data_IF_339950438420
#
_entry.id   IF_339950438420
#
_cell.length_a   1.000
_cell.length_b   1.000
_cell.length_c   1.000
_cell.angle_alpha   90.00
_cell.angle_beta   90.00
_cell.angle_gamma   90.00
#
_symmetry.space_group_name_H-M   'P 1'
#
loop_
_entity.id
_entity.type
_entity.pdbx_description
1 polymer ?
#
# COMPACT_ATOMS: atom_id res chain seq x y z
N UNK A 1 -33.02 39.22 -91.44
CA UNK A 1 -31.79 39.23 -92.09
C UNK A 1 -31.09 38.62 -92.22
N UNK A 2 -30.64 37.61 -93.36
CA UNK A 2 -29.51 36.98 -94.41
C UNK A 2 -28.34 37.04 -92.75
N UNK A 3 -27.94 35.52 -92.95
CA UNK A 3 -27.07 34.81 -92.98
C UNK A 3 -25.62 35.16 -94.23
N UNK A 4 -24.78 34.92 -94.93
CA UNK A 4 -23.81 33.79 -94.08
C UNK A 4 -22.17 33.98 -94.26
N UNK A 5 -21.59 33.12 -93.79
CA UNK A 5 -19.97 32.83 -94.51
C UNK A 5 -18.96 32.33 -92.67
N UNK A 6 -19.20 30.86 -92.70
CA UNK A 6 -17.81 30.00 -93.39
C UNK A 6 -16.48 30.39 -93.19
N UNK A 7 -15.51 29.79 -92.50
CA UNK A 7 -14.40 29.06 -92.85
C UNK A 7 -14.14 28.12 -91.90
N UNK A 8 -14.29 26.47 -92.52
CA UNK A 8 -13.37 25.53 -90.93
C UNK A 8 -12.03 25.42 -91.42
N UNK A 9 -11.78 24.62 -90.38
CA UNK A 9 -10.87 23.10 -90.32
C UNK A 9 -10.86 22.69 -88.32
N UNK A 10 -11.44 21.22 -88.54
CA UNK A 10 -11.32 20.11 -88.53
C UNK A 10 -9.68 19.91 -88.01
N UNK A 11 -9.50 18.62 -86.84
CA UNK A 11 -8.74 18.45 -86.17
C UNK A 11 -9.00 18.35 -84.55
N UNK A 12 -9.55 17.72 -83.77
CA UNK A 12 -9.20 16.34 -83.88
C UNK A 12 -8.55 15.49 -82.14
N UNK A 13 -9.28 15.56 -81.28
CA UNK A 13 -8.77 14.43 -79.88
C UNK A 13 -6.98 14.75 -79.63
N UNK A 14 -7.25 15.65 -78.64
CA UNK A 14 -5.21 15.17 -77.47
C UNK A 14 -6.55 15.58 -76.53
N UNK A 15 -7.05 14.43 -75.27
CA UNK A 15 -7.04 14.71 -74.08
C UNK A 15 -7.87 13.03 -73.99
N UNK A 16 -7.18 11.90 -73.39
CA UNK A 16 -5.95 11.79 -72.49
C UNK A 16 -5.27 11.36 -72.69
N UNK A 17 -3.49 11.68 -72.99
CA UNK A 17 -2.21 10.87 -72.86
C UNK A 17 -1.67 10.99 -71.64
N UNK A 18 -2.56 10.40 -70.36
CA UNK A 18 -2.14 10.68 -69.41
C UNK A 18 -3.19 9.76 -67.90
N UNK A 19 -3.38 8.51 -67.98
CA UNK A 19 -4.22 7.62 -67.46
C UNK A 19 -4.93 6.92 -68.21
N UNK A 20 -3.21 6.04 -68.68
CA UNK A 20 -3.62 5.04 -68.74
C UNK A 20 -1.78 3.94 -68.47
N UNK A 21 -1.08 5.06 -67.88
CA UNK A 21 0.18 4.17 -67.08
C UNK A 21 0.40 4.68 -65.89
N UNK A 22 -1.12 4.89 -64.70
CA UNK A 22 -1.49 4.35 -63.60
C UNK A 22 -2.24 3.66 -63.18
N UNK A 23 -2.65 2.80 -64.04
CA UNK A 23 -4.01 1.56 -63.62
C UNK A 23 -3.34 0.38 -63.51
N UNK A 24 -2.30 0.23 -64.39
CA UNK A 24 -1.21 -0.92 -64.37
C UNK A 24 -0.31 -1.39 -63.38
N UNK A 25 -0.09 -0.36 -61.85
CA UNK A 25 0.16 -0.74 -60.60
C UNK A 25 -0.33 -0.06 -59.64
N UNK A 26 -1.99 -0.43 -59.89
CA UNK A 26 -2.62 0.21 -58.58
C UNK A 26 -4.05 -0.62 -58.65
N UNK A 27 -3.64 -1.81 -59.43
CA UNK A 27 -4.76 -3.18 -59.13
C UNK A 27 -3.93 -4.28 -58.57
N UNK A 28 -2.88 -4.37 -57.92
CA UNK A 28 -1.71 -5.43 -57.76
C UNK A 28 -1.80 -5.02 -56.45
N UNK A 29 -1.49 -3.87 -55.56
CA UNK A 29 -0.85 -3.81 -54.32
C UNK A 29 -1.99 -4.03 -53.02
N UNK A 30 -3.10 -4.27 -53.19
CA UNK A 30 -3.87 -4.35 -52.16
C UNK A 30 -3.92 -6.01 -51.99
N UNK A 31 -3.85 -7.06 -53.45
CA UNK A 31 -3.74 -8.49 -52.85
C UNK A 31 -2.79 -9.16 -52.36
N UNK A 32 -1.66 -8.50 -52.34
CA UNK A 32 -0.49 -8.65 -51.50
C UNK A 32 0.12 -8.78 -50.43
N UNK A 33 -0.99 -7.59 -49.85
CA UNK A 33 -0.73 -7.19 -47.94
C UNK A 33 -1.50 -7.90 -47.02
N UNK A 34 -2.73 -8.42 -47.66
CA UNK A 34 -3.51 -9.32 -47.06
C UNK A 34 -3.14 -10.62 -47.58
N UNK A 35 -2.64 -11.21 -48.12
CA UNK A 35 -2.15 -12.24 -48.43
C UNK A 35 -1.17 -13.17 -47.72
N UNK A 36 -0.19 -12.27 -47.09
CA UNK A 36 1.12 -11.74 -46.02
C UNK A 36 0.12 -12.22 -45.08
N UNK A 37 -0.67 -11.38 -44.59
CA UNK A 37 -0.94 -11.48 -43.68
C UNK A 37 -2.09 -12.34 -43.09
N UNK A 38 -2.67 -13.45 -43.99
CA UNK A 38 -3.34 -14.15 -43.96
C UNK A 38 -2.53 -15.52 -43.80
N UNK A 39 -1.27 -15.51 -44.69
CA UNK A 39 -0.39 -16.39 -44.38
C UNK A 39 0.42 -16.84 -43.00
N UNK A 40 0.29 -15.71 -42.24
CA UNK A 40 1.07 -15.42 -40.74
C UNK A 40 0.13 -15.86 -39.84
N UNK A 41 -1.38 -15.60 -40.31
CA UNK A 41 -2.55 -15.76 -39.13
C UNK A 41 -2.59 -17.41 -39.12
N UNK A 42 -2.44 -17.63 -40.59
CA UNK A 42 -2.94 -19.48 -40.39
C UNK A 42 -1.65 -20.32 -39.77
N UNK A 43 -0.29 -19.67 -40.52
CA UNK A 43 1.04 -20.38 -39.96
C UNK A 43 1.01 -19.99 -38.00
N UNK A 44 0.75 -18.69 -37.73
CA UNK A 44 0.45 -18.76 -36.31
C UNK A 44 -0.41 -19.72 -35.42
N UNK A 45 -1.18 -19.77 -36.02
CA UNK A 45 -2.26 -20.47 -35.65
C UNK A 45 -2.28 -22.17 -35.36
N UNK A 46 -1.66 -22.73 -36.35
CA UNK A 46 -0.58 -24.13 -36.56
C UNK A 46 0.09 -24.18 -35.14
N UNK A 47 0.95 -22.96 -35.48
CA UNK A 47 2.31 -22.94 -34.08
C UNK A 47 1.42 -22.71 -32.77
N UNK A 48 0.60 -22.23 -32.58
CA UNK A 48 -0.19 -21.90 -31.42
C UNK A 48 -1.07 -23.34 -31.12
N UNK A 49 -1.28 -23.84 -32.07
CA UNK A 49 -1.93 -25.64 -31.85
C UNK A 49 -0.88 -26.41 -31.52
N UNK A 50 0.26 -25.92 -32.02
CA UNK A 50 1.62 -27.36 -31.51
C UNK A 50 2.23 -26.54 -30.26
N UNK A 51 1.61 -25.54 -29.71
CA UNK A 51 2.19 -25.26 -28.30
C UNK A 51 3.73 -24.67 -28.26
N UNK A 52 3.95 -24.40 -29.67
CA UNK A 52 4.82 -23.12 -30.03
C UNK A 52 4.26 -21.94 -29.90
N UNK A 53 4.14 -21.30 -28.54
CA UNK A 53 3.89 -19.90 -27.93
C UNK A 53 4.86 -18.66 -28.68
N UNK A 54 5.90 -19.31 -28.22
CA UNK A 54 6.97 -17.97 -28.88
C UNK A 54 6.57 -17.77 -29.71
N UNK A 55 7.06 -18.58 -30.98
CA UNK A 55 6.90 -19.03 -32.52
C UNK A 55 5.71 -18.30 -33.18
N UNK A 56 4.42 -18.50 -32.70
CA UNK A 56 3.44 -18.13 -33.05
C UNK A 56 2.69 -16.96 -32.51
N UNK A 57 3.17 -16.31 -31.35
CA UNK A 57 3.47 -14.54 -30.95
C UNK A 57 4.33 -13.82 -32.29
N UNK A 58 5.56 -14.17 -32.70
CA UNK A 58 6.33 -13.76 -33.73
C UNK A 58 5.47 -13.34 -34.95
N UNK A 59 4.71 -14.37 -35.10
CA UNK A 59 3.63 -14.61 -36.74
C UNK A 59 2.44 -13.44 -36.54
N UNK A 60 1.94 -13.56 -35.25
CA UNK A 60 0.79 -12.68 -34.84
C UNK A 60 1.21 -10.87 -34.51
N UNK A 61 2.65 -10.96 -34.51
CA UNK A 61 3.17 -9.63 -34.21
C UNK A 61 3.27 -9.29 -35.28
N UNK A 62 3.87 -9.74 -36.91
CA UNK A 62 4.03 -9.84 -37.99
C UNK A 62 2.81 -9.61 -38.73
N UNK A 63 1.63 -10.17 -38.36
CA UNK A 63 0.12 -10.15 -39.08
C UNK A 63 -0.63 -8.54 -38.43
N UNK A 64 -0.26 -8.26 -36.99
CA UNK A 64 -0.65 -6.65 -36.83
C UNK A 64 0.13 -5.67 -37.44
N UNK A 65 1.53 -5.57 -37.69
CA UNK A 65 2.29 -4.70 -38.32
C UNK A 65 2.12 -5.10 -39.83
N UNK A 66 1.02 -5.84 -40.65
CA UNK A 66 0.93 -5.96 -42.23
C UNK A 66 -0.32 -5.42 -42.17
N UNK A 67 -1.58 -5.69 -40.97
CA UNK A 67 -2.68 -5.09 -41.04
C UNK A 67 -3.14 -4.90 -39.55
N UNK A 68 -3.26 -3.46 -39.45
CA UNK A 68 -3.51 -2.45 -38.19
C UNK A 68 -4.98 -2.71 -37.78
N UNK A 69 -5.65 -3.18 -38.48
CA UNK A 69 -7.06 -3.30 -38.65
C UNK A 69 -7.84 -4.51 -38.19
N UNK A 70 -6.90 -5.72 -38.62
CA UNK A 70 -7.30 -6.67 -38.32
C UNK A 70 -7.79 -7.20 -37.20
N UNK A 71 -8.94 -7.07 -36.56
CA UNK A 71 -8.98 -7.64 -35.10
C UNK A 71 -9.18 -9.13 -34.75
N UNK A 72 -9.22 -10.28 -35.29
CA UNK A 72 -8.18 -11.30 -35.33
C UNK A 72 -7.24 -11.49 -34.91
N UNK A 73 -6.13 -10.66 -35.77
CA UNK A 73 -4.91 -10.90 -35.26
C UNK A 73 -4.20 -10.11 -33.95
N UNK A 74 -4.97 -8.91 -33.85
CA UNK A 74 -4.79 -9.03 -32.31
C UNK A 74 -5.66 -10.21 -31.33
N UNK A 75 -6.63 -10.38 -31.76
CA UNK A 75 -7.12 -11.57 -30.79
C UNK A 75 -6.36 -12.68 -30.33
N UNK A 76 -6.17 -13.47 -31.62
CA UNK A 76 -4.88 -14.11 -31.73
C UNK A 76 -3.45 -14.18 -30.89
N UNK A 77 -3.09 -12.58 -31.11
CA UNK A 77 -1.23 -12.62 -30.31
C UNK A 77 -2.22 -12.23 -28.91
N UNK A 78 -3.31 -11.66 -28.56
CA UNK A 78 -4.13 -11.80 -26.66
C UNK A 78 -3.84 -13.26 -26.52
N UNK A 79 -4.37 -14.30 -27.54
CA UNK A 79 -4.38 -15.36 -27.27
C UNK A 79 -3.59 -15.83 -26.51
N UNK A 80 -2.29 -15.76 -27.48
CA UNK A 80 -0.93 -16.33 -27.33
C UNK A 80 -0.53 -15.95 -25.63
N UNK A 81 -0.55 -14.43 -25.70
CA UNK A 81 -0.33 -13.53 -24.29
C UNK A 81 -0.77 -14.57 -23.17
N UNK A 82 -2.38 -15.11 -22.64
CA UNK A 82 -2.80 -15.43 -22.17
C UNK A 82 -2.65 -16.79 -22.05
N UNK A 83 -1.69 -17.23 -22.94
CA UNK A 83 -1.40 -19.09 -22.51
C UNK A 83 0.14 -19.12 -22.39
N UNK A 84 1.00 -17.60 -22.40
CA UNK A 84 1.88 -17.51 -21.65
C UNK A 84 1.91 -17.12 -20.35
N UNK A 85 0.72 -17.46 -19.73
CA UNK A 85 0.52 -15.83 -18.30
C UNK A 85 0.58 -14.44 -18.30
N UNK A 86 0.41 -14.00 -19.25
CA UNK A 86 1.53 -12.61 -19.88
C UNK A 86 0.18 -11.78 -19.62
N UNK A 87 -1.13 -11.87 -18.87
CA UNK A 87 -2.16 -11.31 -18.37
C UNK A 87 -2.22 -9.47 -18.98
N UNK A 88 -0.99 -9.02 -18.39
CA UNK A 88 -0.54 -7.73 -18.88
C UNK A 88 -0.73 -6.92 -20.02
N UNK A 89 0.04 -7.45 -21.00
CA UNK A 89 0.19 -7.79 -22.15
C UNK A 89 -1.00 -8.34 -23.34
N UNK A 90 -2.11 -8.84 -22.76
CA UNK A 90 -3.17 -9.32 -23.61
C UNK A 90 -4.36 -8.44 -23.55
N UNK A 91 -3.79 -7.09 -22.23
CA UNK A 91 -5.09 -6.69 -22.23
C UNK A 91 -5.36 -5.51 -22.72
N UNK A 92 -4.40 -4.73 -23.57
CA UNK A 92 -4.48 -4.14 -24.79
C UNK A 92 -4.96 -4.20 -26.12
N UNK A 93 -4.75 -5.12 -26.70
CA UNK A 93 -4.70 -6.24 -27.75
C UNK A 93 -6.53 -6.68 -27.46
N UNK A 94 -7.02 -7.01 -26.38
CA UNK A 94 -8.41 -7.13 -26.35
C UNK A 94 -9.36 -6.14 -26.14
N UNK A 95 -8.26 -5.04 -25.56
CA UNK A 95 -8.66 -3.93 -26.04
C UNK A 95 -9.58 -3.03 -27.22
N UNK A 96 -8.06 -3.37 -28.36
CA UNK A 96 -8.54 -3.02 -29.33
C UNK A 96 -8.93 -3.67 -30.37
N UNK A 97 -9.69 -5.12 -30.02
CA UNK A 97 -10.15 -6.08 -30.87
C UNK A 97 -11.59 -5.33 -30.03
N UNK A 98 -11.94 -5.08 -29.18
CA UNK A 98 -13.67 -4.49 -28.91
C UNK A 98 -13.45 -3.12 -29.26
N UNK A 99 -12.58 -2.09 -29.83
CA UNK A 99 -12.67 -0.68 -30.06
C UNK A 99 -13.08 -1.52 -31.82
N UNK A 100 -11.89 -2.33 -32.27
CA UNK A 100 -12.31 -2.56 -34.21
C UNK A 100 -13.87 -3.45 -34.33
N UNK A 101 -13.68 -4.50 -33.67
CA UNK A 101 -15.23 -5.12 -33.54
C UNK A 101 -15.88 -5.24 -32.31
N UNK A 102 -16.77 -4.37 -32.50
CA UNK A 102 -17.53 -3.99 -31.34
C UNK A 102 -18.68 -5.51 -30.72
N UNK A 103 -18.77 -5.80 -31.62
CA UNK A 103 -19.72 -7.38 -31.47
C UNK A 103 -19.20 -8.73 -31.44
N UNK A 104 -17.42 -8.74 -30.98
CA UNK A 104 -16.73 -9.48 -30.77
C UNK A 104 -17.39 -9.84 -29.57
N UNK A 105 -17.82 -10.91 -28.86
CA UNK A 105 -18.26 -11.03 -27.51
C UNK A 105 -17.16 -11.91 -26.82
N UNK A 106 -16.32 -12.64 -27.59
CA UNK A 106 -15.41 -13.24 -27.09
C UNK A 106 -13.88 -12.66 -26.72
N UNK A 107 -13.45 -11.76 -27.03
CA UNK A 107 -12.75 -11.03 -26.61
C UNK A 107 -12.99 -10.16 -24.99
N UNK A 108 -14.65 -9.59 -24.99
CA UNK A 108 -14.94 -9.03 -24.09
C UNK A 108 -15.18 -10.24 -23.05
N UNK A 109 -15.30 -11.20 -23.55
CA UNK A 109 -15.57 -12.29 -22.46
C UNK A 109 -14.15 -12.32 -21.03
N UNK A 110 -12.87 -12.88 -22.63
CA UNK A 110 -11.62 -12.57 -22.22
C UNK A 110 -11.24 -11.30 -20.88
N UNK A 111 -11.55 -10.24 -21.88
CA UNK A 111 -10.92 -9.02 -21.07
C UNK A 111 -11.98 -8.86 -19.72
N UNK A 112 -12.89 -9.47 -19.22
CA UNK A 112 -13.81 -9.44 -18.73
C UNK A 112 -13.22 -10.14 -17.22
N UNK A 113 -12.67 -11.68 -17.41
CA UNK A 113 -12.14 -12.17 -16.95
C UNK A 113 -11.38 -11.42 -16.28
N UNK A 114 -10.01 -11.00 -17.33
CA UNK A 114 -8.87 -10.46 -16.84
C UNK A 114 -8.57 -9.53 -15.72
N UNK A 115 -9.77 -8.50 -16.45
CA UNK A 115 -10.09 -7.65 -15.00
C UNK A 115 -10.94 -8.40 -13.59
N UNK A 116 -11.22 -8.94 -13.85
CA UNK A 116 -11.91 -9.68 -12.15
C UNK A 116 -10.88 -10.02 -11.80
N UNK A 117 -9.69 -11.03 -12.27
CA UNK A 117 -8.45 -11.56 -11.72
C UNK A 117 -7.99 -10.32 -10.79
N UNK A 118 -7.92 -9.32 -11.97
CA UNK A 118 -6.62 -7.82 -11.46
C UNK A 118 -7.58 -6.92 -10.75
N UNK A 119 -8.92 -7.34 -9.66
CA UNK A 119 -9.69 -6.39 -8.68
C UNK A 119 -10.58 -5.21 -9.49
N UNK A 120 -10.36 -5.17 -11.07
CA UNK A 120 -11.12 -4.59 -11.46
C UNK A 120 -12.77 -4.31 -11.82
N UNK A 121 -13.33 -4.14 -10.94
CA UNK A 121 -14.63 -4.93 -10.93
C UNK A 121 -16.19 -4.04 -12.24
N UNK A 122 -15.84 -2.62 -11.92
CA UNK A 122 -16.46 -1.77 -12.62
C UNK A 122 -16.53 -2.14 -14.41
N UNK A 123 -15.11 -1.92 -14.58
CA UNK A 123 -14.80 -2.30 -15.96
C UNK A 123 -15.06 -4.21 -16.30
N UNK A 124 -15.22 -5.00 -15.02
CA UNK A 124 -15.39 -6.51 -15.46
C UNK A 124 -17.47 -6.42 -15.50
N UNK A 125 -17.68 -6.03 -14.61
CA UNK A 125 -19.26 -5.75 -14.78
C UNK A 125 -19.83 -5.25 -16.05
N UNK A 126 -19.21 -4.02 -16.08
CA UNK A 126 -19.38 -3.45 -17.93
C UNK A 126 -19.67 -4.17 -19.18
N UNK A 127 -18.05 -4.68 -19.10
CA UNK A 127 -17.85 -6.11 -20.14
C UNK A 127 -18.88 -7.34 -19.96
N UNK A 128 -19.24 -8.06 -18.66
CA UNK A 128 -19.72 -9.38 -18.86
C UNK A 128 -21.02 -8.59 -19.22
N UNK A 129 -21.64 -7.80 -18.72
CA UNK A 129 -23.34 -6.97 -19.00
C UNK A 129 -23.27 -6.86 -20.26
N UNK A 130 -22.55 -6.48 -20.86
CA UNK A 130 -22.22 -5.99 -22.61
C UNK A 130 -22.64 -7.38 -23.50
N UNK A 131 -21.99 -8.13 -22.97
CA UNK A 131 -21.72 -9.84 -23.07
C UNK A 131 -23.38 -10.49 -22.95
N UNK A 132 -23.73 -10.11 -21.60
CA UNK A 132 -24.86 -10.52 -21.55
C UNK A 132 -26.07 -10.11 -22.60
N UNK A 133 -25.93 -8.74 -22.32
CA UNK A 133 -26.89 -8.11 -23.23
C UNK A 133 -27.54 -8.60 -24.72
N UNK A 134 -26.01 -8.21 -25.19
CA UNK A 134 -25.62 -8.89 -27.06
C UNK A 134 -25.97 -10.65 -27.02
N UNK A 135 -25.99 -11.21 -25.85
CA UNK A 135 -25.96 -13.27 -26.46
C UNK A 135 -27.43 -13.00 -25.61
N UNK A 136 -28.05 -12.28 -24.94
CA UNK A 136 -29.44 -12.07 -24.29
C UNK A 136 -30.48 -12.03 -26.38
N UNK A 137 -29.69 -11.45 -26.67
CA UNK A 137 -30.32 -11.11 -28.08
C UNK A 137 -30.11 -12.25 -29.34
N UNK A 138 -29.01 -13.51 -29.01
CA UNK A 138 -28.48 -14.24 -29.66
C UNK A 138 -29.60 -15.70 -29.13
N UNK A 139 -30.03 -16.11 -28.05
CA UNK A 139 -30.18 -16.99 -27.60
C UNK A 139 -29.48 -18.48 -27.80
N UNK A 140 -28.48 -18.28 -26.75
CA UNK A 140 -27.31 -19.51 -26.68
C UNK A 140 -27.23 -20.16 -25.24
N UNK A 141 -26.86 -21.73 -25.26
CA UNK A 141 -26.47 -22.40 -24.19
C UNK A 141 -25.00 -22.24 -23.46
N UNK A 142 -24.28 -21.57 -24.32
CA UNK A 142 -23.30 -21.50 -23.64
C UNK A 142 -22.88 -19.94 -22.41
N UNK A 143 -24.32 -19.57 -22.62
CA UNK A 143 -24.33 -18.28 -21.60
C UNK A 143 -24.75 -18.36 -20.30
N UNK A 144 -24.63 -19.84 -19.63
CA UNK A 144 -25.09 -19.54 -18.25
C UNK A 144 -23.93 -19.47 -17.66
N UNK A 145 -22.39 -19.86 -18.08
CA UNK A 145 -20.96 -19.63 -17.54
C UNK A 145 -20.62 -17.90 -17.20
N UNK A 146 -20.97 -17.22 -18.70
CA UNK A 146 -21.37 -15.80 -18.15
C UNK A 146 -22.01 -15.04 -17.33
N UNK A 147 -23.39 -15.40 -17.59
CA UNK A 147 -24.11 -14.92 -16.36
C UNK A 147 -24.18 -15.25 -14.99
N UNK A 148 -23.19 -16.36 -14.85
CA UNK A 148 -22.99 -16.82 -13.45
C UNK A 148 -21.83 -15.61 -13.31
N UNK A 149 -20.60 -15.67 -13.82
CA UNK A 149 -19.66 -14.56 -13.71
C UNK A 149 -20.61 -13.41 -13.38
N UNK A 150 -21.57 -12.30 -14.54
CA UNK A 150 -21.66 -11.38 -14.24
C UNK A 150 -22.76 -11.20 -12.79
N UNK A 151 -23.46 -12.14 -12.57
CA UNK A 151 -24.40 -12.31 -10.99
C UNK A 151 -23.12 -11.91 -10.24
N UNK A 152 -21.73 -12.67 -10.17
CA UNK A 152 -20.75 -12.82 -9.54
C UNK A 152 -20.63 -11.36 -8.75
N UNK A 153 -19.78 -10.98 -10.56
CA UNK A 153 -19.09 -9.25 -10.34
C UNK A 153 -20.18 -8.24 -9.42
N UNK A 154 -21.34 -8.51 -9.93
CA UNK A 154 -22.47 -7.61 -9.66
C UNK A 154 -22.64 -7.49 -8.08
N UNK A 155 -22.79 -8.50 -7.81
CA UNK A 155 -22.30 -8.96 -6.26
C UNK A 155 -21.22 -8.37 -5.46
N UNK A 156 -20.08 -8.85 -6.02
CA UNK A 156 -18.84 -8.67 -5.14
C UNK A 156 -18.65 -6.64 -5.39
N UNK A 157 -19.21 -5.97 -6.48
CA UNK A 157 -19.03 -4.63 -6.83
C UNK A 157 -20.06 -4.39 -5.52
N UNK A 158 -21.39 -4.19 -5.74
CA UNK A 158 -22.24 -4.04 -4.72
C UNK A 158 -21.57 -4.25 -3.36
N UNK A 159 -21.44 -5.19 -2.82
CA UNK A 159 -20.15 -5.48 -1.97
C UNK A 159 -19.25 -4.62 -1.15
N UNK A 160 -17.92 -4.46 -2.44
CA UNK A 160 -17.19 -3.40 -1.62
C UNK A 160 -17.54 -2.01 -1.87
N UNK A 161 -18.82 -1.19 -2.87
CA UNK A 161 -19.20 -0.39 -3.30
C UNK A 161 -19.89 0.35 -1.45
N UNK A 162 -20.54 -0.73 -0.85
CA UNK A 162 -21.50 -0.35 0.20
C UNK A 162 -20.35 -0.38 1.48
N UNK A 163 -18.92 -1.52 1.21
CA UNK A 163 -18.39 -1.00 2.13
C UNK A 163 -17.40 -0.23 2.61
N UNK A 164 -17.46 0.79 1.20
CA UNK A 164 -16.16 2.06 1.07
C UNK A 164 -17.57 3.13 1.94
N UNK A 165 -18.64 2.94 1.35
CA UNK A 165 -19.61 4.11 1.88
C UNK A 165 -19.55 3.68 3.74
N UNK A 166 -19.78 2.87 4.11
CA UNK A 166 -19.57 2.29 5.57
C UNK A 166 -18.46 2.85 6.29
N UNK A 167 -17.06 2.93 5.44
CA UNK A 167 -15.78 3.26 6.06
C UNK A 167 -15.80 5.43 6.41
N UNK A 168 -16.73 5.74 4.79
CA UNK A 168 -17.16 7.18 4.77
C UNK A 168 -18.07 7.58 6.13
N UNK A 169 -18.76 6.63 6.44
CA UNK A 169 -19.54 7.08 7.62
C UNK A 169 -19.33 6.95 9.12
N UNK A 170 -17.65 6.38 9.22
CA UNK A 170 -17.15 5.83 10.61
C UNK A 170 -17.82 4.88 10.70
N UNK A 171 -18.63 3.52 10.01
CA UNK A 171 -19.44 2.21 10.62
C UNK A 171 -18.20 1.29 9.99
N UNK A 172 -16.90 1.45 10.73
CA UNK A 172 -15.98 0.58 10.65
C UNK A 172 -16.12 -1.17 10.89
N UNK A 173 -17.30 -1.15 11.77
CA UNK A 173 -17.47 -2.82 12.40
C UNK A 173 -18.34 -3.18 10.90
N UNK A 174 -19.33 -2.37 10.77
CA UNK A 174 -20.31 -2.72 9.74
C UNK A 174 -19.51 -2.94 8.45
N UNK A 175 -18.62 -2.26 8.06
CA UNK A 175 -17.48 -2.41 7.22
C UNK A 175 -16.99 -3.79 7.04
N UNK A 176 -15.99 -4.03 8.18
CA UNK A 176 -15.68 -5.16 8.46
C UNK A 176 -16.16 -6.64 8.00
N UNK A 177 -17.50 -6.64 8.45
CA UNK A 177 -18.49 -7.56 7.73
C UNK A 177 -18.82 -7.08 6.51
N UNK A 178 -18.51 -6.71 5.98
CA UNK A 178 -18.96 -6.43 4.31
C UNK A 178 -17.54 -6.83 4.09
N UNK A 179 -16.81 -7.02 3.96
CA UNK A 179 -14.97 -7.32 3.70
C UNK A 179 -15.10 -8.63 3.96
N UNK A 180 -15.53 -8.96 5.12
CA UNK A 180 -15.64 -10.69 4.92
C UNK A 180 -16.83 -11.29 4.36
N UNK A 181 -17.74 -10.53 3.92
CA UNK A 181 -18.68 -11.11 2.94
C UNK A 181 -17.61 -10.96 1.57
N UNK A 182 -17.10 -10.10 0.96
CA UNK A 182 -16.60 -9.91 -0.14
C UNK A 182 -15.41 -11.45 0.32
N UNK A 183 -14.55 -11.46 0.69
CA UNK A 183 -13.87 -13.04 1.05
C UNK A 183 -14.73 -13.96 0.56
N UNK A 184 -15.49 -14.25 1.80
CA UNK A 184 -16.60 -15.72 1.43
C UNK A 184 -17.50 -15.78 0.14
N UNK A 185 -17.66 -14.16 -0.97
CA UNK A 185 -17.91 -14.54 -1.93
C UNK A 185 -16.96 -14.84 -3.23
N UNK A 186 -15.82 -14.39 -2.83
CA UNK A 186 -14.91 -14.62 -3.97
C UNK A 186 -13.49 -14.98 -2.88
N UNK A 187 -13.34 -16.48 -2.49
CA UNK A 187 -12.42 -16.68 -2.14
C UNK A 187 -11.29 -17.43 -2.77
N UNK A 188 -11.37 -17.40 -4.07
CA UNK A 188 -10.32 -17.91 -4.92
C UNK A 188 -9.34 -17.00 -5.51
N UNK A 189 -9.33 -16.06 -5.05
CA UNK A 189 -8.94 -14.81 -6.25
C UNK A 189 -8.05 -14.02 -4.93
N UNK A 190 -6.92 -14.17 -4.94
CA UNK A 190 -5.72 -13.90 -4.15
C UNK A 190 -6.02 -12.43 -4.07
N UNK A 191 -6.23 -11.76 -4.68
CA UNK A 191 -6.47 -10.15 -5.05
C UNK A 191 -7.52 -9.77 -3.98
N UNK A 192 -8.61 -9.78 -3.88
CA UNK A 192 -9.96 -10.21 -3.29
C UNK A 192 -9.60 -10.15 -1.26
N UNK A 193 -9.06 -10.97 -1.14
CA UNK A 193 -8.66 -11.41 -0.02
C UNK A 193 -7.46 -10.61 0.71
N UNK A 194 -6.62 -10.13 -0.08
CA UNK A 194 -5.42 -9.41 0.52
C UNK A 194 -6.38 -8.17 0.33
N UNK A 195 -6.86 -6.82 -0.45
CA UNK A 195 -7.26 -5.35 -0.37
C UNK A 195 -8.77 -6.15 0.63
N UNK A 196 -9.17 -7.10 0.75
CA UNK A 196 -10.09 -6.93 1.98
C UNK A 196 -9.50 -6.93 3.36
N UNK A 197 -8.81 -7.36 3.63
CA UNK A 197 -7.84 -7.53 4.73
C UNK A 197 -6.93 -5.94 4.99
N UNK A 198 -6.90 -5.21 4.07
CA UNK A 198 -6.22 -4.05 3.78
C UNK A 198 -7.15 -3.15 4.49
N UNK A 199 -8.41 -2.93 3.62
CA UNK A 199 -9.07 -2.35 4.34
C UNK A 199 -9.94 -2.64 5.69
N UNK A 200 -10.09 -3.83 5.78
CA UNK A 200 -10.35 -4.56 7.21
C UNK A 200 -8.79 -3.95 8.82
N UNK A 201 -8.10 -4.28 8.16
CA UNK A 201 -6.79 -3.12 9.01
C UNK A 201 -6.96 -1.88 8.95
N UNK A 202 -7.32 -1.28 8.00
CA UNK A 202 -7.76 -0.13 8.42
C UNK A 202 -9.33 0.52 9.02
N UNK A 203 -9.65 -0.23 8.95
CA UNK A 203 -11.70 -0.21 10.00
C UNK A 203 -10.96 -0.39 11.31
N UNK A 204 -9.93 -1.44 11.47
CA UNK A 204 -9.78 -1.77 13.15
C UNK A 204 -8.70 -0.46 13.56
N UNK A 205 -8.20 0.19 12.44
CA UNK A 205 -7.42 1.01 12.84
C UNK A 205 -8.20 2.72 13.52
N UNK A 206 -8.71 2.81 12.53
CA UNK A 206 -10.05 4.29 12.51
C UNK A 206 -10.59 3.87 13.81
N UNK A 207 -11.15 2.49 14.54
CA UNK A 207 -12.05 2.13 15.77
C UNK A 207 -11.40 2.39 16.82
N UNK A 208 -9.76 2.56 16.55
CA UNK A 208 -8.78 2.30 17.76
C UNK A 208 -9.00 1.13 18.43
N UNK A 209 -8.90 0.05 17.90
CA UNK A 209 -8.58 -1.31 18.32
C UNK A 209 -6.99 -1.64 17.62
N UNK A 210 -6.48 -0.99 18.32
CA UNK A 210 -5.16 -1.69 17.73
C UNK A 210 -4.58 -3.01 18.16
N UNK A 211 -4.82 -3.77 18.70
CA UNK A 211 -4.91 -5.14 18.85
C UNK A 211 -5.14 -6.05 17.74
N UNK A 212 -6.07 -6.22 17.22
CA UNK A 212 -6.69 -5.96 16.30
C UNK A 212 -6.15 -6.04 15.06
N UNK A 213 -5.89 -4.28 14.77
CA UNK A 213 -5.11 -3.71 14.13
C UNK A 213 -3.79 -4.34 13.26
N UNK A 214 -3.24 -4.39 14.37
CA UNK A 214 -1.83 -4.92 14.85
C UNK A 214 -1.76 -6.22 13.78
N UNK A 215 -2.66 -7.20 14.27
CA UNK A 215 -2.70 -8.90 14.10
C UNK A 215 -3.04 -8.59 12.37
N UNK A 216 -4.64 -7.66 12.04
CA UNK A 216 -4.69 -8.29 10.54
C UNK A 216 -3.00 -7.01 9.56
N UNK A 217 -3.20 -6.03 9.98
CA UNK A 217 -2.14 -5.33 8.95
C UNK A 217 -0.64 -6.40 8.76
N UNK A 218 -0.29 -6.67 9.98
CA UNK A 218 0.45 -7.81 9.83
C UNK A 218 0.47 -8.77 8.68
N UNK A 219 -0.55 -9.36 9.02
CA UNK A 219 -1.27 -10.40 8.01
C UNK A 219 -1.11 -9.94 6.66
N UNK A 220 -1.71 -8.57 6.31
CA UNK A 220 -1.69 -8.04 4.90
C UNK A 220 0.16 -7.68 4.59
N UNK A 221 0.81 -7.45 5.33
CA UNK A 221 1.89 -6.83 5.13
C UNK A 221 3.08 -8.33 5.22
N UNK A 222 2.75 -9.54 5.22
CA UNK A 222 3.01 -10.55 4.96
C UNK A 222 3.08 -11.04 3.43
N UNK A 223 1.94 -10.61 2.88
CA UNK A 223 1.67 -10.85 1.61
C UNK A 223 2.39 -9.39 1.13
N UNK A 224 1.63 -8.27 1.00
CA UNK A 224 2.74 -7.13 0.30
C UNK A 224 3.54 -6.47 1.61
N UNK A 225 4.44 -6.83 1.78
CA UNK A 225 5.50 -5.74 2.17
C UNK A 225 5.86 -4.08 2.43
N UNK A 226 5.30 -3.68 0.90
CA UNK A 226 5.60 -2.31 0.40
C UNK A 226 4.29 -1.84 0.41
N UNK A 227 2.82 -2.48 1.32
CA UNK A 227 2.12 -1.90 1.36
C UNK A 227 1.58 -0.67 2.40
N UNK A 228 1.69 0.71 1.48
CA UNK A 228 1.74 1.50 2.57
C UNK A 228 0.53 2.30 3.02
N UNK A 229 -0.56 2.08 3.05
CA UNK A 229 -1.56 2.12 3.84
C UNK A 229 -1.87 1.09 4.98
N UNK A 230 -1.15 0.01 5.06
CA UNK A 230 -1.10 -0.76 5.92
C UNK A 230 0.08 -0.55 6.87
N UNK A 231 1.14 0.10 6.58
CA UNK A 231 2.34 0.07 7.23
C UNK A 231 1.38 1.65 8.29
N UNK A 232 0.85 2.36 7.64
CA UNK A 232 0.17 3.83 8.26
C UNK A 232 -0.58 3.16 9.37
N UNK A 233 -1.60 2.61 8.92
CA UNK A 233 -2.64 2.10 9.65
C UNK A 233 -2.09 1.23 10.73
N UNK A 234 -1.05 0.40 10.65
CA UNK A 234 -0.67 -0.62 11.47
C UNK A 234 0.60 0.19 12.41
N UNK A 235 0.97 1.90 11.86
CA UNK A 235 1.79 2.15 12.55
C UNK A 235 0.99 3.23 13.66
N UNK A 236 -0.51 3.73 13.28
CA UNK A 236 -0.82 4.53 14.15
C UNK A 236 -1.83 3.92 15.18
N UNK A 237 -1.91 2.19 15.10
CA UNK A 237 -2.09 1.69 16.17
C UNK A 237 -1.03 1.14 17.23
N UNK A 238 -0.02 1.01 16.67
CA UNK A 238 1.33 1.02 17.62
C UNK A 238 1.60 2.54 18.35
N UNK A 239 1.01 3.26 18.32
CA UNK A 239 0.90 4.89 18.99
C UNK A 239 -0.44 4.62 20.21
N UNK A 240 -1.08 4.11 20.02
CA UNK A 240 -2.32 3.63 20.71
C UNK A 240 -1.26 2.96 21.87
N UNK A 241 -0.72 1.62 21.65
CA UNK A 241 -0.23 0.76 22.52
C UNK A 241 1.24 1.60 22.64
N UNK A 242 1.53 2.72 22.62
CA UNK A 242 3.03 3.58 23.00
C UNK A 242 3.91 2.56 22.60
N UNK A 243 4.16 1.45 21.36
CA UNK A 243 4.68 1.01 20.96
C UNK A 243 5.61 2.08 19.89
N UNK A 244 6.47 2.74 20.06
CA UNK A 244 6.42 3.96 19.02
C UNK A 244 8.34 3.76 18.92
N UNK A 245 8.89 3.00 18.80
CA UNK A 245 9.69 2.47 18.08
C UNK A 245 9.63 1.36 16.34
N UNK A 246 8.43 1.10 17.27
CA UNK A 246 7.54 0.13 16.02
C UNK A 246 7.42 1.11 15.17
N UNK A 247 6.17 1.78 15.40
CA UNK A 247 5.74 2.60 14.76
C UNK A 247 6.48 4.05 14.42
N UNK A 248 7.16 4.38 14.69
CA UNK A 248 8.60 4.57 13.63
C UNK A 248 8.89 4.00 12.45
N UNK A 249 9.02 2.68 12.91
CA UNK A 249 9.77 1.76 11.70
C UNK A 249 8.80 1.70 10.59
N UNK A 250 7.45 1.58 11.12
CA UNK A 250 6.49 1.44 10.11
C UNK A 250 6.13 2.62 9.17
N UNK A 251 6.86 4.16 9.77
CA UNK A 251 6.51 5.24 8.63
C UNK A 251 7.63 5.01 7.92
N UNK A 252 9.24 4.73 8.37
CA UNK A 252 10.61 4.74 7.65
C UNK A 252 9.74 3.96 6.72
N UNK A 253 9.69 2.82 6.92
CA UNK A 253 9.59 1.45 5.73
C UNK A 253 8.40 2.76 4.66
N UNK A 254 7.20 2.98 5.36
CA UNK A 254 6.41 3.43 4.09
C UNK A 254 6.86 4.70 3.45
N UNK A 255 7.94 5.23 3.73
CA UNK A 255 8.73 6.55 3.36
C UNK A 255 9.24 5.99 2.44
N UNK A 256 10.12 4.87 2.26
CA UNK A 256 10.92 4.60 1.15
C UNK A 256 9.95 4.18 -0.02
N UNK A 257 8.72 4.31 0.30
CA UNK A 257 7.74 3.45 -0.99
C UNK A 257 6.86 4.90 -1.40
N UNK A 258 7.25 6.04 -0.40
CA UNK A 258 6.74 7.24 -1.33
C UNK A 258 7.13 8.27 0.08
N UNK A 259 7.60 8.32 -0.78
CA UNK A 259 8.86 10.26 -0.38
C UNK A 259 7.90 11.21 0.19
N UNK A 260 7.06 11.47 -0.70
CA UNK A 260 5.87 12.97 -0.66
C UNK A 260 4.92 12.82 0.22
N UNK A 261 4.60 11.52 0.95
CA UNK A 261 3.37 11.55 1.63
C UNK A 261 3.40 12.82 2.56
N UNK A 262 2.62 13.68 2.71
CA UNK A 262 2.72 14.74 4.01
C UNK A 262 1.88 13.86 5.32
N UNK A 263 1.03 12.68 5.07
CA UNK A 263 0.63 11.98 6.45
C UNK A 263 1.98 11.15 7.19
N UNK A 264 2.83 10.54 6.04
CA UNK A 264 4.00 9.75 6.97
C UNK A 264 4.59 10.19 7.57
N UNK A 265 5.27 11.87 7.17
CA UNK A 265 5.82 12.71 7.59
C UNK A 265 5.51 13.54 9.15
N UNK A 266 4.40 13.62 9.19
CA UNK A 266 3.46 13.79 10.02
C UNK A 266 3.51 12.63 11.12
N UNK A 267 2.95 11.55 10.85
CA UNK A 267 3.44 10.37 11.66
C UNK A 267 4.25 9.96 12.26
N UNK A 268 5.65 10.12 11.18
CA UNK A 268 7.01 10.24 11.81
C UNK A 268 7.20 10.80 12.89
N UNK A 269 7.32 12.06 12.62
CA UNK A 269 7.63 13.29 13.28
C UNK A 269 6.38 13.41 14.94
N UNK A 270 5.77 12.99 14.71
CA UNK A 270 4.69 12.95 15.81
C UNK A 270 4.81 11.42 16.94
N UNK A 271 5.59 10.42 16.53
CA UNK A 271 6.22 9.28 16.61
C UNK A 271 7.35 9.49 17.50
N UNK A 272 8.14 9.77 16.42
CA UNK A 272 9.54 10.44 17.06
C UNK A 272 9.23 11.58 18.67
N UNK A 273 8.24 12.46 18.82
CA UNK A 273 8.93 13.50 19.47
C UNK A 273 7.27 12.83 20.56
N UNK A 274 6.82 11.62 20.37
CA UNK A 274 6.14 10.58 21.21
C UNK A 274 7.00 10.23 22.25
N UNK A 275 8.32 9.50 21.50
CA UNK A 275 9.24 8.62 21.98
C UNK A 275 9.97 9.32 22.55
N UNK A 276 10.30 10.74 21.92
CA UNK A 276 11.39 11.73 22.91
C UNK A 276 10.76 12.39 24.61
N UNK A 277 9.34 12.12 24.46
CA UNK A 277 8.46 12.39 25.67
C UNK A 277 8.23 11.18 26.54
N UNK A 278 8.35 10.05 26.05
CA UNK A 278 8.42 8.84 26.91
C UNK A 278 9.37 8.49 27.57
N UNK A 279 10.82 8.93 26.89
CA UNK A 279 11.76 9.15 27.60
C UNK A 279 12.19 9.68 28.65
N UNK A 280 11.50 10.88 28.61
CA UNK A 280 11.77 12.33 29.40
C UNK A 280 11.48 11.53 30.68
N UNK A 281 12.16 12.18 31.96
CA UNK A 281 11.69 11.52 33.31
C UNK A 281 10.75 12.46 33.90
N UNK A 282 9.59 12.63 34.30
CA UNK A 282 9.22 13.17 35.00
C UNK A 282 9.15 12.93 36.70
N UNK A 283 10.24 13.92 37.13
CA UNK A 283 10.33 13.99 38.82
C UNK A 283 9.37 13.99 39.32
N UNK A 284 8.77 14.99 39.08
CA UNK A 284 7.81 15.40 40.08
C UNK A 284 6.37 14.38 39.72
N UNK A 285 6.46 13.17 38.75
CA UNK A 285 5.35 12.21 39.14
C UNK A 285 6.30 11.38 39.64
N UNK A 286 7.75 11.11 39.54
CA UNK A 286 8.26 9.89 40.33
C UNK A 286 7.83 10.01 41.66
N UNK A 287 8.54 11.14 42.22
CA UNK A 287 8.16 11.80 43.48
C UNK A 287 6.52 11.30 44.25
N UNK A 288 5.79 11.91 43.44
CA UNK A 288 4.36 12.03 43.66
C UNK A 288 3.91 13.55 44.15
N UNK A 289 4.35 14.85 43.58
CA UNK A 289 4.77 15.82 44.70
C UNK A 289 4.33 16.56 43.66
N UNK A 290 3.47 17.95 43.93
CA UNK A 290 3.08 18.56 42.56
C UNK A 290 4.76 19.97 42.27
N UNK A 291 4.65 20.08 41.02
CA UNK A 291 5.39 21.35 40.37
C UNK A 291 5.82 22.43 41.41
N UNK A 292 4.65 22.90 42.29
CA UNK A 292 5.33 24.50 43.45
C UNK A 292 5.55 23.46 44.69
N UNK A 293 5.90 21.98 44.87
CA UNK A 293 5.97 21.41 45.98
C UNK A 293 7.39 22.07 46.60
N UNK A 294 7.29 22.42 48.17
CA UNK A 294 8.61 22.49 48.82
C UNK A 294 9.72 21.65 48.84
N UNK A 295 10.25 22.29 49.07
CA UNK A 295 12.05 20.96 49.79
C UNK A 295 11.66 20.18 50.40
N UNK A 296 10.93 20.50 51.36
CA UNK A 296 10.89 19.55 52.96
C UNK A 296 9.71 18.38 52.12
N UNK A 297 8.59 18.73 51.23
CA UNK A 297 7.94 17.86 50.95
C UNK A 297 8.32 16.84 49.90
N UNK A 298 9.72 17.63 48.74
CA UNK A 298 10.35 16.63 47.97
C UNK A 298 11.04 15.55 48.62
N UNK A 299 11.53 15.92 50.27
CA UNK A 299 12.57 14.96 51.16
C UNK A 299 11.60 13.87 51.56
N UNK A 300 10.43 14.45 52.15
CA UNK A 300 9.40 13.68 52.83
C UNK A 300 9.39 13.10 51.65
N UNK A 301 8.42 12.78 50.59
CA UNK A 301 8.03 12.06 49.64
C UNK A 301 9.37 10.99 49.03
N UNK A 302 10.56 11.45 49.28
CA UNK A 302 11.71 10.65 48.79
C UNK A 302 12.22 9.94 49.86
N UNK A 303 12.30 10.16 51.17
CA UNK A 303 12.09 9.09 52.10
C UNK A 303 11.10 8.45 52.15
N UNK A 304 9.81 8.22 51.91
CA UNK A 304 8.64 7.73 51.69
C UNK A 304 8.60 6.37 50.61
N UNK A 305 9.25 6.48 49.77
CA UNK A 305 9.28 5.90 48.43
C UNK A 305 10.60 4.97 48.46
N UNK A 306 11.65 5.89 48.98
CA UNK A 306 12.82 5.22 49.12
C UNK A 306 12.66 3.81 49.92
N UNK A 307 12.06 3.62 51.18
CA UNK A 307 12.04 3.12 52.50
C UNK A 307 11.23 2.23 51.66
N UNK A 308 10.16 2.37 50.76
CA UNK A 308 8.93 1.93 49.93
C UNK A 308 9.57 0.16 48.99
N UNK A 309 10.71 1.19 48.25
CA UNK A 309 11.19 0.38 47.05
C UNK A 309 12.71 -0.02 46.87
N UNK A 310 13.57 0.03 48.36
CA UNK A 310 14.59 -0.26 48.63
C UNK A 310 14.68 -1.58 48.16
N UNK A 311 16.12 -2.67 47.61
CA UNK A 311 16.01 -3.75 46.77
C UNK A 311 16.18 -4.59 48.36
N UNK A 312 16.06 -4.46 49.56
CA UNK A 312 16.18 -4.94 50.57
C UNK A 312 14.58 -5.73 51.01
N UNK A 313 13.70 -4.35 50.68
CA UNK A 313 11.99 -5.02 50.89
C UNK A 313 12.04 -6.43 50.16
N UNK A 314 12.64 -6.99 49.11
CA UNK A 314 12.55 -7.79 47.54
C UNK A 314 13.03 -8.91 47.97
N UNK A 315 11.83 -9.90 47.57
CA UNK A 315 13.48 -11.52 48.09
C UNK A 315 13.26 -12.29 46.74
N UNK A 316 12.62 -11.51 45.77
CA UNK A 316 12.45 -12.29 44.55
C UNK A 316 13.53 -11.51 43.82
N UNK A 317 14.33 -11.60 42.80
CA UNK A 317 15.19 -11.61 41.79
C UNK A 317 14.57 -10.47 40.79
N UNK A 318 13.91 -10.80 39.92
CA UNK A 318 13.17 -9.92 39.49
C UNK A 318 12.29 -8.45 40.02
N UNK A 319 11.80 -9.34 41.23
CA UNK A 319 10.49 -8.02 41.67
C UNK A 319 12.28 -6.80 42.68
N UNK A 320 13.35 -7.53 42.47
CA UNK A 320 14.65 -6.64 43.19
C UNK A 320 14.88 -5.79 42.09
N UNK A 321 14.96 -6.58 40.96
CA UNK A 321 15.67 -5.45 39.45
C UNK A 321 14.74 -4.56 39.26
N UNK A 322 13.26 -4.74 39.91
CA UNK A 322 11.95 -3.80 39.64
C UNK A 322 12.21 -2.70 40.47
N UNK A 323 12.57 -3.23 41.45
CA UNK A 323 12.54 -2.14 42.67
C UNK A 323 13.62 -1.48 42.65
N UNK A 324 15.10 -1.86 42.36
CA UNK A 324 16.09 -1.22 41.77
C UNK A 324 16.15 -0.26 40.98
N UNK A 325 15.16 -0.28 40.11
CA UNK A 325 15.10 0.61 38.49
C UNK A 325 14.59 1.72 39.31
N UNK A 326 13.39 1.71 40.18
CA UNK A 326 12.52 2.43 40.77
C UNK A 326 13.38 3.56 41.34
N UNK A 327 13.95 2.97 42.30
CA UNK A 327 14.79 3.18 43.32
C UNK A 327 16.09 4.58 43.15
N UNK A 328 16.72 3.93 41.43
CA UNK A 328 17.30 4.60 40.72
C UNK A 328 16.56 6.31 40.38
N UNK A 329 15.11 6.14 39.95
CA UNK A 329 14.29 6.68 39.41
C UNK A 329 14.15 7.83 40.58
N UNK A 330 14.12 7.25 42.13
CA UNK A 330 13.51 7.67 42.99
C UNK A 330 14.64 8.68 43.27
N UNK A 331 15.93 8.43 43.52
CA UNK A 331 16.91 9.08 43.93
C UNK A 331 17.56 9.91 42.69
N UNK A 332 17.35 9.82 41.50
CA UNK A 332 17.25 10.94 40.56
C UNK A 332 15.97 12.24 40.88
N UNK A 333 15.01 11.77 40.69
CA UNK A 333 14.23 12.66 41.22
C UNK A 333 14.39 13.34 42.70
N UNK A 334 14.63 13.17 43.79
CA UNK A 334 15.41 13.89 44.45
C UNK A 334 16.16 14.79 44.23
N UNK A 335 17.31 14.21 44.02
CA UNK A 335 18.62 15.14 43.57
C UNK A 335 18.15 16.07 42.67
N UNK A 336 17.42 16.44 41.44
CA UNK A 336 16.93 17.27 40.42
C UNK A 336 16.39 17.90 41.15
N UNK A 337 15.05 17.59 42.10
CA UNK A 337 14.31 18.67 42.62
C UNK A 337 14.72 19.26 43.84
N UNK A 338 15.48 18.38 44.26
CA UNK A 338 16.19 19.42 45.68
C UNK A 338 17.06 20.30 45.43
N UNK A 339 18.15 20.37 44.63
CA UNK A 339 18.83 21.89 43.90
C UNK A 339 17.85 22.60 43.16
N UNK A 340 18.29 24.08 43.71
CA UNK A 340 17.33 24.97 43.13
C UNK A 340 17.79 25.42 41.31
N UNK A 341 18.84 24.91 40.98
CA UNK A 341 19.31 25.06 39.48
C UNK A 341 19.12 23.78 38.81
N UNK A 342 19.08 22.89 39.13
CA UNK A 342 18.95 21.64 38.53
C UNK A 342 17.46 21.67 38.32
N UNK A 343 16.52 21.64 39.90
CA UNK A 343 14.86 22.10 39.59
C UNK A 343 14.51 22.88 38.55
N UNK A 344 15.50 24.05 37.98
CA UNK A 344 15.24 25.40 37.52
C UNK A 344 15.33 25.20 35.92
N UNK A 345 16.51 24.00 35.63
CA UNK A 345 16.73 23.55 34.61
C UNK A 345 15.43 22.83 34.04
N UNK A 346 15.27 21.90 34.81
CA UNK A 346 13.65 20.91 34.53
C UNK A 346 12.62 21.75 34.12
N UNK A 347 12.20 22.96 34.98
CA UNK A 347 10.73 23.22 34.80
C UNK A 347 11.00 24.46 33.87
N UNK A 348 12.14 24.89 32.94
CA UNK A 348 12.69 25.44 31.92
C UNK A 348 12.39 24.27 30.64
N UNK A 349 12.60 22.93 30.93
CA UNK A 349 12.29 22.21 30.08
C UNK A 349 13.76 20.88 29.29
N UNK A 350 14.53 21.11 30.44
CA UNK A 350 15.22 20.21 30.23
C UNK A 350 16.14 19.67 30.78
N UNK A 351 16.22 18.30 31.06
CA UNK A 351 16.14 17.61 31.82
C UNK A 351 17.65 17.08 32.13
N UNK A 352 17.99 17.97 33.63
CA UNK A 352 19.26 18.39 33.62
C UNK A 352 20.60 16.95 33.91
N UNK A 353 20.12 15.86 33.74
CA UNK A 353 20.40 14.20 33.89
C UNK A 353 20.27 13.87 32.56
N UNK A 354 19.77 14.36 31.47
CA UNK A 354 20.08 13.50 29.89
C UNK A 354 21.09 13.57 29.46
N UNK A 355 21.32 12.64 28.62
CA UNK A 355 22.58 12.52 28.23
C UNK A 355 23.11 13.25 26.60
N UNK A 356 22.17 13.75 25.96
CA UNK A 356 21.97 14.75 24.89
C UNK A 356 21.85 16.09 25.33
N UNK A 357 21.64 16.47 26.73
CA UNK A 357 22.47 17.61 27.29
C UNK A 357 23.69 17.79 27.44
N UNK A 358 24.29 16.84 27.79
CA UNK A 358 25.90 17.07 27.98
C UNK A 358 26.53 16.87 27.02
N UNK A 359 26.18 17.53 26.15
CA UNK A 359 27.16 16.96 24.63
C UNK A 359 28.21 17.98 24.85
N UNK A 360 28.93 16.96 25.61
CA UNK A 360 30.90 17.45 25.53
C UNK A 360 31.36 16.23 25.63
N UNK A 361 31.00 15.04 24.61
CA UNK A 361 32.32 13.80 25.25
C UNK A 361 31.53 12.46 24.45
N UNK A 362 31.64 12.50 23.18
CA UNK A 362 30.81 11.07 22.27
C UNK A 362 31.04 9.69 23.06
N UNK A 363 30.24 9.08 23.16
CA UNK A 363 30.56 7.57 23.17
C UNK A 363 28.99 6.71 23.22
N UNK A 364 28.52 5.24 22.51
CA UNK A 364 27.25 4.84 22.89
C UNK A 364 26.33 4.52 23.87
N UNK A 365 25.32 4.97 23.35
CA UNK A 365 24.44 5.16 24.38
C UNK A 365 23.65 3.99 25.48
N UNK A 366 23.93 2.78 25.13
CA UNK A 366 23.33 1.58 26.11
C UNK A 366 24.19 1.15 27.20
N UNK A 367 25.51 1.63 27.04
CA UNK A 367 26.49 1.16 27.86
C UNK A 367 27.01 2.01 28.96
N UNK A 368 26.81 3.47 28.84
CA UNK A 368 27.27 4.07 29.80
C UNK A 368 26.08 4.50 30.84
N UNK A 369 25.08 4.23 30.95
CA UNK A 369 23.50 4.67 31.67
C UNK A 369 24.58 3.81 33.27
N UNK A 370 25.06 3.09 33.17
CA UNK A 370 25.21 2.21 34.57
C UNK A 370 26.75 2.54 34.88
N UNK A 371 27.55 2.86 34.11
CA UNK A 371 29.15 2.98 34.27
C UNK A 371 29.80 4.30 34.20
N UNK A 372 28.65 5.78 34.14
CA UNK A 372 28.94 6.38 33.75
C UNK A 372 28.87 7.95 35.24
N UNK A 373 28.09 7.04 36.04
CA UNK A 373 27.98 7.03 37.83
C UNK A 373 29.37 7.05 38.17
N UNK A 374 30.40 8.15 37.59
CA UNK A 374 32.00 7.69 38.28
C UNK A 374 31.72 8.21 39.54
N UNK A 375 30.80 8.83 40.56
CA UNK A 375 30.76 9.35 41.67
C UNK A 375 29.08 8.91 42.55
N UNK A 376 28.52 8.35 41.94
CA UNK A 376 27.66 8.18 42.95
C UNK A 376 27.30 6.84 42.53
N UNK A 377 27.56 5.97 43.21
CA UNK A 377 26.86 4.53 43.38
C UNK A 377 25.62 4.44 44.66
N UNK A 378 24.68 3.46 44.55
CA UNK A 378 24.14 3.96 45.98
C UNK A 378 24.49 2.87 47.24
N UNK A 379 24.96 2.22 46.50
CA UNK A 379 25.42 0.87 47.34
C UNK A 379 26.47 0.66 47.11
N UNK A 380 27.78 1.36 46.40
CA UNK A 380 29.14 1.17 46.88
C UNK A 380 29.83 2.07 48.03
N UNK A 381 30.77 1.19 48.59
CA UNK A 381 31.11 1.62 49.81
C UNK A 381 32.49 2.69 48.86
N UNK A 382 32.51 3.54 48.27
CA UNK A 382 33.72 3.83 47.58
C UNK A 382 33.52 5.19 47.05
N UNK A 383 32.43 6.01 46.95
CA UNK A 383 32.16 7.37 46.26
C UNK A 383 32.34 8.31 47.51
N UNK A 384 32.47 9.88 46.50
CA UNK A 384 32.61 10.69 47.48
C UNK A 384 31.75 11.11 48.84
N UNK A 385 30.55 10.22 48.97
CA UNK A 385 29.04 10.49 49.54
C UNK A 385 29.09 9.29 50.68
N UNK A 386 29.69 9.25 51.89
CA UNK A 386 28.96 8.40 53.22
C UNK A 386 27.73 8.77 52.83
N UNK A 387 26.63 7.61 52.93
CA UNK A 387 25.57 7.35 53.64
C UNK A 387 25.65 7.13 54.71
N UNK A 388 25.71 7.54 56.17
CA UNK A 388 25.54 7.23 57.33
C UNK A 388 24.35 7.86 57.56
N UNK A 389 23.16 6.39 57.81
CA UNK A 389 21.77 6.76 58.45
C UNK A 389 22.11 6.87 59.86
N UNK A 390 21.89 8.10 61.00
CA UNK A 390 21.76 7.81 62.09
C UNK A 390 19.98 7.34 62.45
N UNK A 391 19.35 6.69 62.31
CA UNK A 391 18.41 6.52 63.07
C UNK A 391 18.29 6.64 64.67
N UNK A 392 17.78 7.64 65.36
CA UNK A 392 17.33 7.69 66.96
C UNK A 392 15.91 7.49 67.25
#
# INVERSE_FOLDING_TARGET
MVAPGSVTSRLGSVFPFLLVLVDLQYEGAECGVNADVEKHLELGKKLLAAGQLADALSQFHAAVDGDPDNYIAYYRRATVFLAMGKSKAALPDLTKVIELKMDFTAARLQRGHLLLKQGKLDEAEDDFKKVEVRECLKLDQDHKRCFAHYKQVKKLNKLIESAEELIRDGRYIDATSKYESVMKTEPNIAEYTVRSKERICHCFSKDEKPVEAIRICSEVLQMEPDNVNALKDRAEAYLIEEMYDEAIQDYETAQEHNENDQQIREGLEKAQRLLKQSQKRDYYKILGVKRNAKKQEIIKAYRKLALQWHPDNFQNEEEKKKAEKKFIDIAAAKEVLSDPEMRKKFDDGEDPLDAESQQGGGGNPFHRSWNSWQGFNPFSSGGPFRFKFHFN
#
